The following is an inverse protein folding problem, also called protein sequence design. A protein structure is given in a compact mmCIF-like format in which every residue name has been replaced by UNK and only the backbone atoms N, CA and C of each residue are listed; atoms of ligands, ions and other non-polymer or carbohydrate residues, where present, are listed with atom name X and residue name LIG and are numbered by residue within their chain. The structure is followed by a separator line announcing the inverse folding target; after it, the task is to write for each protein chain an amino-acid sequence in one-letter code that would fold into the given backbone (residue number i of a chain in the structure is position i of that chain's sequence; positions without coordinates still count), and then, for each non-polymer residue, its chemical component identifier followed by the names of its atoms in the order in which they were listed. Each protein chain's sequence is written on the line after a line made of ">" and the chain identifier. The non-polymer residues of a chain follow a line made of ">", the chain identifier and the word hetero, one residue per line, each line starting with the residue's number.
data_IF_760084641342
#
_entry.id   IF_760084641342
#
_cell.length_a   1.000
_cell.length_b   1.000
_cell.length_c   1.000
_cell.angle_alpha   90.00
_cell.angle_beta   90.00
_cell.angle_gamma   90.00
#
_symmetry.space_group_name_H-M   'P 1'
#
loop_
_entity.id
_entity.type
_entity.pdbx_description
1 polymer ?
#
# COMPACT_ATOMS: atom_id res chain seq x y z
N UNK A 1 19.87 4.26 -1.61
CA UNK A 1 18.38 4.84 -2.15
C UNK A 1 17.96 4.34 -1.03
N UNK A 2 17.98 4.33 0.55
CA UNK A 2 17.15 4.40 1.48
C UNK A 2 17.71 5.61 2.64
N UNK A 3 18.75 6.35 2.52
CA UNK A 3 18.97 7.65 2.94
C UNK A 3 18.24 8.27 3.50
N UNK A 4 17.31 9.14 3.01
CA UNK A 4 16.48 10.36 3.14
C UNK A 4 15.39 9.79 3.63
N UNK A 5 14.44 8.27 3.56
CA UNK A 5 13.15 8.17 4.67
C UNK A 5 13.97 7.66 5.67
N UNK A 6 14.79 7.22 5.90
CA UNK A 6 15.53 6.69 7.32
C UNK A 6 16.12 7.69 7.94
N UNK A 7 16.05 9.03 7.45
CA UNK A 7 16.39 10.18 8.35
C UNK A 7 15.54 11.59 8.41
N UNK A 8 14.27 11.02 7.49
CA UNK A 8 13.27 12.30 7.94
C UNK A 8 12.02 11.60 9.09
N UNK A 9 11.87 12.39 9.97
CA UNK A 9 10.28 12.47 10.11
C UNK A 9 9.06 11.42 9.87
N UNK A 10 8.46 10.01 10.46
CA UNK A 10 7.58 9.70 9.91
C UNK A 10 6.67 10.72 9.11
N UNK A 11 5.94 11.66 9.52
CA UNK A 11 4.98 12.99 9.08
C UNK A 11 5.53 13.76 8.28
N UNK A 12 6.54 13.83 7.57
CA UNK A 12 7.36 14.26 6.22
C UNK A 12 7.70 13.55 5.61
N UNK A 13 7.69 11.78 5.72
CA UNK A 13 7.74 11.14 4.70
C UNK A 13 6.34 11.08 3.74
N UNK A 14 6.26 10.87 2.14
CA UNK A 14 5.09 10.10 1.18
C UNK A 14 5.79 9.29 0.55
N UNK A 15 5.17 8.39 0.34
CA UNK A 15 5.58 6.94 -0.69
C UNK A 15 4.71 7.01 -1.42
N UNK A 16 4.76 7.04 -2.70
CA UNK A 16 3.82 7.12 -3.60
C UNK A 16 4.44 5.39 -4.62
N UNK A 17 3.72 4.48 -4.78
CA UNK A 17 3.90 3.41 -5.02
C UNK A 17 2.55 3.21 -6.35
N UNK A 18 2.94 2.13 -7.10
CA UNK A 18 2.15 1.11 -7.86
C UNK A 18 1.85 0.08 -6.98
N UNK A 19 0.70 -0.80 -7.78
CA UNK A 19 0.04 -1.61 -7.39
C UNK A 19 -1.32 -2.24 -6.60
N UNK A 20 -1.63 -1.04 -6.89
CA UNK A 20 -3.53 -0.67 -6.84
C UNK A 20 -4.50 -1.65 -7.45
N UNK A 21 -4.25 -2.75 -8.00
CA UNK A 21 -4.77 -3.72 -8.44
C UNK A 21 -4.55 -5.25 -7.94
N UNK A 22 -3.55 -4.74 -7.00
CA UNK A 22 -2.64 -6.08 -6.49
C UNK A 22 -1.76 -7.38 -7.15
N UNK A 23 -1.16 -6.32 -8.00
CA UNK A 23 -0.52 -7.13 -9.12
C UNK A 23 1.00 -7.38 -8.19
N UNK A 24 1.01 -8.93 -9.04
CA UNK A 24 2.07 -9.62 -7.84
C UNK A 24 3.57 -8.72 -7.54
N UNK A 25 4.29 -8.00 -8.47
CA UNK A 25 5.22 -7.84 -8.35
C UNK A 25 5.29 -6.26 -8.24
N UNK A 26 4.38 -5.26 -8.02
CA UNK A 26 4.04 -4.06 -7.95
C UNK A 26 4.69 -4.13 -6.15
N UNK A 27 4.99 -2.81 -6.57
CA UNK A 27 5.83 -2.24 -5.06
C UNK A 27 4.75 -2.57 -3.92
N UNK A 28 3.61 -1.31 -4.37
CA UNK A 28 2.41 -2.10 -3.04
C UNK A 28 2.44 -3.62 -2.19
N UNK A 29 2.20 -4.26 -3.56
CA UNK A 29 1.84 -5.95 -3.03
C UNK A 29 3.38 -6.63 -2.82
N UNK A 30 4.42 -6.13 -2.87
CA UNK A 30 5.58 -6.86 -2.03
C UNK A 30 5.62 -5.94 -0.82
N UNK A 31 5.39 -4.84 -0.92
CA UNK A 31 5.70 -3.87 0.75
C UNK A 31 4.38 -4.77 1.14
N UNK A 32 3.46 -4.92 1.57
CA UNK A 32 2.14 -5.88 1.62
C UNK A 32 2.98 -7.55 1.89
N UNK A 33 3.85 -8.14 1.87
CA UNK A 33 3.82 -9.32 1.96
C UNK A 33 5.23 -9.29 2.61
N UNK A 34 5.69 -8.05 2.79
CA UNK A 34 7.23 -8.15 2.99
C UNK A 34 8.48 -8.11 2.59
N UNK A 35 8.48 -8.23 1.40
CA UNK A 35 9.08 -8.96 0.19
C UNK A 35 10.53 -7.70 -0.74
N UNK A 36 9.75 -6.62 0.27
CA UNK A 36 9.97 -5.04 -0.53
C UNK A 36 11.49 -4.87 -0.07
N UNK A 37 12.64 -5.14 -0.78
CA UNK A 37 14.16 -4.90 -0.32
C UNK A 37 14.53 -3.70 0.52
N UNK A 38 13.29 -2.34 0.19
CA UNK A 38 13.84 -1.26 0.51
C UNK A 38 13.30 -0.58 1.79
N UNK A 39 12.26 -0.95 1.57
CA UNK A 39 10.55 -0.48 2.42
C UNK A 39 10.11 -2.01 3.47
N UNK A 40 9.47 -1.57 4.67
CA UNK A 40 9.40 -2.52 5.46
C UNK A 40 7.96 -1.17 6.17
N UNK A 41 6.58 -2.20 5.92
CA UNK A 41 5.45 -1.35 6.66
C UNK A 41 5.36 -2.15 8.14
N UNK A 42 5.40 -0.40 8.90
CA UNK A 42 5.48 -0.53 10.00
C UNK A 42 4.09 -0.28 10.54
N UNK A 43 3.59 -0.64 11.52
CA UNK A 43 1.94 -0.64 12.45
C UNK A 43 1.62 0.70 12.06
N UNK A 44 1.94 1.97 12.25
CA UNK A 44 1.86 3.01 12.19
C UNK A 44 1.80 4.00 11.02
N UNK A 45 2.24 3.50 9.53
CA UNK A 45 2.14 3.82 8.32
C UNK A 45 0.75 3.40 8.50
N UNK A 46 -0.08 4.57 7.39
CA UNK A 46 -0.93 4.88 6.74
C UNK A 46 -0.90 4.17 5.30
N UNK A 47 -1.55 3.89 4.60
CA UNK A 47 -1.62 3.06 3.49
C UNK A 47 -2.98 3.41 2.72
N UNK A 48 -3.13 4.60 1.80
CA UNK A 48 -4.19 5.09 0.72
C UNK A 48 -3.94 4.35 -0.53
N UNK A 49 -5.49 3.39 -0.58
CA UNK A 49 -5.25 3.37 -1.76
C UNK A 49 -6.48 4.10 -2.96
N UNK A 50 -6.22 4.57 -3.59
CA UNK A 50 -6.83 5.76 -4.72
C UNK A 50 -7.24 5.53 -5.88
N UNK A 51 -7.78 4.21 -5.63
CA UNK A 51 -8.03 3.37 -6.90
C UNK A 51 -9.34 2.89 -6.68
N UNK A 52 -10.15 2.44 -7.97
CA UNK A 52 -11.10 1.34 -7.77
C UNK A 52 -10.11 0.15 -8.27
N UNK A 53 -11.04 -1.11 -8.31
CA UNK A 53 -10.69 -2.14 -8.19
C UNK A 53 -11.29 -2.72 -9.60
N UNK A 54 -10.63 -2.96 -10.59
CA UNK A 54 -10.82 -3.31 -12.10
C UNK A 54 -12.13 -4.90 -12.33
N UNK A 55 -12.44 -4.80 -13.09
CA UNK A 55 -13.43 -6.31 -12.83
C UNK A 55 -12.70 -7.49 -13.71
N UNK A 56 -11.99 -8.49 -12.48
CA UNK A 56 -11.19 -9.12 -12.80
C UNK A 56 -10.05 -9.29 -11.64
N UNK A 57 -9.58 -8.20 -11.35
CA UNK A 57 -8.49 -8.11 -10.08
C UNK A 57 -9.13 -8.70 -8.63
N UNK A 58 -10.51 -8.62 -8.54
CA UNK A 58 -11.08 -8.65 -7.20
C UNK A 58 -9.73 -9.80 -6.01
N UNK A 59 -9.77 -10.78 -6.44
CA UNK A 59 -9.30 -11.76 -6.08
C UNK A 59 -7.87 -11.18 -5.50
N UNK A 60 -6.73 -10.38 -6.21
CA UNK A 60 -5.35 -10.39 -6.47
C UNK A 60 -5.74 -8.87 -5.32
N UNK A 61 -6.39 -7.71 -5.59
CA UNK A 61 -6.91 -7.44 -4.23
C UNK A 61 -7.13 -7.58 -2.96
N UNK A 62 -8.20 -8.34 -2.93
CA UNK A 62 -8.10 -8.39 -1.76
C UNK A 62 -7.30 -9.71 -0.76
N UNK A 63 -6.08 -10.64 -1.63
CA UNK A 63 -5.18 -10.76 -1.03
C UNK A 63 -4.50 -9.92 -0.21
N UNK A 64 -4.00 -9.22 -1.07
CA UNK A 64 -3.21 -7.72 -0.83
C UNK A 64 -3.18 -7.15 0.01
N UNK A 65 -5.21 -6.49 0.28
CA UNK A 65 -5.90 -6.20 1.52
C UNK A 65 -5.17 -6.84 2.49
N UNK A 66 -5.43 -8.00 2.37
CA UNK A 66 -5.35 -9.08 3.59
C UNK A 66 -3.97 -8.90 4.25
N UNK A 67 -2.70 -9.05 3.41
CA UNK A 67 -1.53 -9.07 3.99
C UNK A 67 -1.18 -7.58 4.33
N UNK A 68 -1.89 -6.84 3.94
CA UNK A 68 -1.61 -5.38 4.26
C UNK A 68 -2.68 -5.10 6.30
N UNK A 69 -3.56 -5.68 6.41
CA UNK A 69 -4.38 -5.65 7.47
C UNK A 69 -3.98 -7.12 8.30
N UNK A 70 -2.63 -8.05 7.85
CA UNK A 70 -2.09 -8.53 8.99
C UNK A 70 -0.57 -7.71 9.21
N UNK A 71 -0.71 -6.84 8.83
CA UNK A 71 0.89 -5.64 9.10
C UNK A 71 0.34 -4.94 10.33
N UNK A 72 -1.07 -4.86 10.17
CA UNK A 72 -1.72 -3.53 11.51
C UNK A 72 -1.64 -2.19 10.78
N UNK A 73 -1.19 -2.04 9.98
CA UNK A 73 -1.41 -0.86 9.06
C UNK A 73 -2.69 -0.40 8.87
N UNK A 74 -2.72 1.31 8.76
CA UNK A 74 -4.01 2.08 9.11
C UNK A 74 -4.08 1.81 7.33
N UNK A 75 -5.46 0.66 6.80
CA UNK A 75 -5.77 1.25 5.52
C UNK A 75 -6.62 1.80 5.24
N UNK A 76 -6.73 3.37 4.35
CA UNK A 76 -8.09 3.61 3.92
C UNK A 76 -8.16 3.16 2.05
N UNK A 77 -9.91 2.99 1.96
CA UNK A 77 -10.04 2.41 0.69
C UNK A 77 -10.70 3.17 -0.02
N UNK A 78 -11.13 3.51 -1.47
CA UNK A 78 -12.08 4.46 -1.87
C UNK A 78 -13.34 4.01 -1.44
N UNK A 79 -14.12 2.65 -0.71
CA UNK A 79 -15.24 2.15 -0.01
C UNK A 79 -15.25 3.46 1.31
N UNK A 80 -14.36 3.63 1.58
CA UNK A 80 -14.48 4.43 3.05
C UNK A 80 -14.64 6.31 2.83
N UNK A 81 -13.65 6.23 1.82
CA UNK A 81 -13.45 8.05 1.55
C UNK A 81 -13.71 8.29 -0.07
N UNK A 82 -14.02 9.09 -0.59
CA UNK A 82 -13.86 9.45 -1.80
C UNK A 82 -12.40 10.24 -2.52
N UNK A 83 -11.64 9.14 -2.61
CA UNK A 83 -10.44 9.27 -3.00
C UNK A 83 -10.01 8.85 -4.51
N UNK A 84 -11.04 8.97 -5.60
CA UNK A 84 -10.70 8.43 -6.59
C UNK A 84 -12.27 8.86 -7.35
N UNK A 85 -11.58 9.28 -8.63
CA UNK A 85 -12.51 9.97 -9.71
C UNK A 85 -12.28 9.24 -11.04
N UNK A 86 -13.22 8.87 -11.52
CA UNK A 86 -13.35 8.06 -13.23
C UNK A 86 -13.63 9.28 -14.27
#
# INVERSE_FOLDING_TARGET
>A
MSSEIDTLPDDRVLILSTGAQGEEFAALTRMAKGEHNVLQLRKDDTILMSASTIPGNESAVGHMINDLVVRDVNLITNDEIDVHAS
#
